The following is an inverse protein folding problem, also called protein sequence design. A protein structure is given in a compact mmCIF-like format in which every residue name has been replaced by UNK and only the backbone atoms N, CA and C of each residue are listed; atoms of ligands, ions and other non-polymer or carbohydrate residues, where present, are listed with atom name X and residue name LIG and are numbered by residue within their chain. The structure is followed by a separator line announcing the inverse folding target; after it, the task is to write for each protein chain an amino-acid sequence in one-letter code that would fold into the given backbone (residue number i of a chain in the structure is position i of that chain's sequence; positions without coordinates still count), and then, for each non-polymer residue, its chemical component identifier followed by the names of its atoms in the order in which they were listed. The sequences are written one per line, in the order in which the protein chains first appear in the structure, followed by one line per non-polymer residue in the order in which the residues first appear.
data_IF_528956604473
#
_entry.id   IF_528956604473
#
_cell.length_a   1.000
_cell.length_b   1.000
_cell.length_c   1.000
_cell.angle_alpha   90.00
_cell.angle_beta   90.00
_cell.angle_gamma   90.00
#
_symmetry.space_group_name_H-M   'P 1'
#
loop_
_entity.id
_entity.type
_entity.pdbx_description
1 polymer ?
#
# COMPACT_ATOMS: atom_id res chain seq x y z
N UNK A 1 72.26 -9.57 -15.54
CA UNK A 1 71.42 -9.88 -14.47
C UNK A 1 69.64 -8.83 -14.44
N UNK A 2 69.62 -7.65 -15.60
CA UNK A 2 69.23 -7.36 -15.20
C UNK A 2 67.58 -7.45 -15.90
N UNK A 3 67.44 -7.94 -16.77
CA UNK A 3 67.02 -8.42 -17.69
C UNK A 3 65.48 -9.43 -17.25
N UNK A 4 65.70 -9.85 -15.99
CA UNK A 4 64.38 -11.17 -15.62
C UNK A 4 63.83 -10.17 -14.47
N UNK A 5 63.99 -9.12 -14.16
CA UNK A 5 63.43 -8.60 -13.10
C UNK A 5 62.31 -7.35 -13.75
N UNK A 6 62.70 -6.74 -15.24
CA UNK A 6 61.78 -6.20 -15.69
C UNK A 6 61.02 -7.08 -16.34
N UNK A 7 61.13 -8.62 -17.00
CA UNK A 7 60.37 -9.11 -17.84
C UNK A 7 59.27 -9.83 -16.59
N UNK A 8 59.51 -9.70 -15.58
CA UNK A 8 58.56 -10.25 -14.37
C UNK A 8 58.02 -9.21 -13.95
N UNK A 9 58.50 -8.32 -13.67
CA UNK A 9 57.29 -6.67 -13.46
C UNK A 9 56.28 -6.34 -14.68
N UNK A 10 57.12 -6.31 -16.07
CA UNK A 10 56.17 -6.35 -17.08
C UNK A 10 54.92 -7.46 -17.03
N UNK A 11 55.08 -8.82 -17.13
CA UNK A 11 54.27 -9.79 -16.28
C UNK A 11 52.93 -9.44 -15.52
N UNK A 12 53.60 -9.15 -14.17
CA UNK A 12 52.75 -8.43 -13.03
C UNK A 12 51.78 -7.28 -13.44
N UNK A 13 52.59 -6.41 -14.72
CA UNK A 13 51.46 -4.99 -14.84
C UNK A 13 50.66 -5.76 -15.67
N UNK A 14 51.34 -6.65 -16.83
CA UNK A 14 49.81 -7.40 -17.70
C UNK A 14 48.65 -7.36 -16.98
N UNK A 15 49.03 -8.47 -15.72
CA UNK A 15 48.14 -9.13 -15.26
C UNK A 15 47.19 -8.27 -14.07
N UNK A 16 47.75 -7.32 -13.87
CA UNK A 16 46.90 -6.25 -12.92
C UNK A 16 46.07 -5.66 -14.06
N UNK A 17 46.42 -5.12 -15.25
CA UNK A 17 45.73 -4.71 -16.18
C UNK A 17 44.83 -5.50 -16.48
N UNK A 18 44.80 -6.87 -17.15
CA UNK A 18 43.43 -8.04 -17.20
C UNK A 18 42.78 -8.09 -16.00
N UNK A 19 43.32 -7.69 -15.26
CA UNK A 19 42.43 -8.06 -13.77
C UNK A 19 41.56 -6.96 -13.22
N UNK A 20 42.32 -5.70 -13.82
CA UNK A 20 41.52 -3.99 -13.12
C UNK A 20 40.45 -4.23 -14.44
N UNK A 21 40.47 -4.57 -16.10
CA UNK A 21 40.19 -4.55 -16.91
C UNK A 21 37.97 -5.44 -16.51
N UNK A 22 38.72 -6.51 -16.07
CA UNK A 22 37.77 -7.31 -15.42
C UNK A 22 36.31 -6.95 -14.94
N UNK A 23 37.65 -6.26 -13.68
CA UNK A 23 36.53 -5.64 -12.73
C UNK A 23 35.67 -4.60 -13.35
N UNK A 24 36.30 -3.79 -14.43
CA UNK A 24 35.61 -2.57 -14.70
C UNK A 24 34.55 -2.96 -15.48
N UNK A 25 35.00 -4.35 -16.64
CA UNK A 25 33.44 -5.27 -17.21
C UNK A 25 32.66 -5.42 -16.34
N UNK A 26 32.76 -6.52 -15.11
CA UNK A 26 32.23 -6.95 -14.33
C UNK A 26 30.85 -5.75 -13.31
N UNK A 27 31.73 -4.37 -13.45
CA UNK A 27 30.84 -3.38 -12.90
C UNK A 27 30.37 -2.95 -13.46
N UNK A 28 30.50 -2.95 -15.13
CA UNK A 28 29.79 -2.27 -16.02
C UNK A 28 28.59 -2.96 -16.49
N UNK A 29 28.79 -4.35 -16.52
CA UNK A 29 27.41 -5.37 -16.59
C UNK A 29 26.72 -5.29 -15.49
N UNK A 30 26.99 -5.06 -13.89
CA UNK A 30 26.13 -5.02 -13.25
C UNK A 30 25.14 -3.65 -13.01
N UNK A 31 26.06 -2.71 -13.91
CA UNK A 31 25.18 -1.67 -13.97
C UNK A 31 23.71 -1.55 -15.27
N UNK A 32 24.55 -2.37 -16.41
CA UNK A 32 23.80 -2.44 -17.41
C UNK A 32 22.58 -3.37 -17.19
N UNK A 33 22.52 -4.66 -16.15
CA UNK A 33 22.04 -5.34 -15.00
C UNK A 33 20.55 -4.49 -14.79
N UNK A 34 21.59 -3.49 -13.48
CA UNK A 34 20.66 -2.76 -12.86
C UNK A 34 19.89 -1.80 -14.15
N UNK A 35 20.25 -1.42 -14.74
CA UNK A 35 19.57 -0.12 -15.82
C UNK A 35 18.38 -1.08 -16.12
N UNK A 36 18.46 -2.22 -17.06
CA UNK A 36 17.75 -2.81 -17.74
C UNK A 36 16.32 -3.81 -16.75
N UNK A 37 17.11 -4.07 -15.68
CA UNK A 37 16.14 -4.85 -14.53
C UNK A 37 15.57 -3.84 -13.44
N UNK A 38 15.87 -2.63 -13.39
CA UNK A 38 15.25 -1.99 -12.90
C UNK A 38 13.44 -2.21 -12.69
N UNK A 39 12.74 -2.05 -11.34
CA UNK A 39 11.28 -2.79 -11.91
C UNK A 39 10.49 -1.67 -12.92
N UNK A 40 10.36 -1.95 -13.87
CA UNK A 40 9.35 -1.33 -15.06
C UNK A 40 7.89 -1.20 -14.52
N UNK A 41 7.88 -0.21 -13.29
CA UNK A 41 6.18 -0.04 -13.24
C UNK A 41 5.75 0.34 -14.36
N UNK A 42 5.07 -0.48 -15.00
CA UNK A 42 4.31 0.04 -16.34
C UNK A 42 3.89 1.50 -16.14
N UNK A 43 4.38 2.16 -17.07
CA UNK A 43 3.71 3.44 -16.97
C UNK A 43 2.18 3.84 -16.94
N UNK A 44 1.79 4.22 -16.37
CA UNK A 44 0.10 4.17 -16.26
C UNK A 44 -0.46 4.76 -17.20
N UNK A 45 0.18 5.09 -18.27
CA UNK A 45 -0.75 5.73 -19.45
C UNK A 45 -1.10 4.43 -20.95
N UNK A 46 -1.00 3.32 -20.21
CA UNK A 46 -1.76 2.05 -21.05
C UNK A 46 -3.15 2.44 -20.97
N UNK A 47 -4.15 2.10 -21.76
CA UNK A 47 -5.43 2.81 -21.54
C UNK A 47 -6.06 1.48 -20.98
N UNK A 48 -5.35 0.48 -20.41
CA UNK A 48 -5.72 -0.90 -19.56
C UNK A 48 -5.63 -0.07 -18.41
N UNK A 49 -4.49 1.02 -17.47
CA UNK A 49 -4.22 1.35 -16.38
C UNK A 49 -5.54 2.66 -16.29
N UNK A 50 -6.13 3.22 -16.74
CA UNK A 50 -7.06 4.65 -16.52
C UNK A 50 -8.45 4.02 -15.49
N UNK A 51 -8.09 2.60 -15.07
CA UNK A 51 -9.45 2.36 -14.15
C UNK A 51 -9.00 1.53 -12.91
N UNK A 52 -7.81 1.56 -12.76
CA UNK A 52 -6.91 0.91 -11.32
C UNK A 52 -6.35 1.64 -11.23
N UNK A 53 -6.35 1.28 -9.99
CA UNK A 53 -5.60 1.87 -8.42
C UNK A 53 -4.69 1.13 -7.75
N UNK A 54 -3.21 0.83 -7.89
CA UNK A 54 -2.35 -0.20 -8.15
C UNK A 54 -1.46 0.88 -6.82
N UNK A 55 -0.89 -0.33 -6.38
CA UNK A 55 0.08 -0.38 -4.89
C UNK A 55 1.30 -0.98 -5.04
N UNK A 56 2.28 -0.44 -4.42
CA UNK A 56 3.53 -0.68 -4.29
C UNK A 56 4.21 -1.52 -3.20
N UNK A 57 4.44 -2.79 -3.44
CA UNK A 57 5.47 -3.15 -2.02
C UNK A 57 6.45 -3.79 -2.39
N UNK A 58 7.44 -3.72 -1.16
CA UNK A 58 8.86 -4.46 -0.99
C UNK A 58 8.27 -5.27 -0.35
N UNK A 59 9.45 -6.81 -0.61
CA UNK A 59 9.54 -7.57 0.63
C UNK A 59 10.94 -8.30 0.40
N UNK A 60 11.23 -8.92 1.47
CA UNK A 60 12.44 -9.83 1.75
C UNK A 60 11.93 -11.02 0.22
N UNK A 61 13.11 -11.10 -0.71
CA UNK A 61 12.36 -12.35 -1.61
C UNK A 61 13.45 -13.71 -0.70
N UNK A 62 12.92 -14.73 -0.60
CA UNK A 62 13.40 -16.12 0.31
C UNK A 62 13.40 -16.98 -1.12
N UNK A 63 14.53 -16.98 -1.77
CA UNK A 63 14.62 -18.07 -3.19
C UNK A 63 14.60 -19.23 -3.02
N UNK A 64 14.31 -19.99 -1.73
CA UNK A 64 13.71 -21.35 -1.32
C UNK A 64 12.19 -21.34 -0.88
N UNK A 65 11.48 -20.08 -0.81
CA UNK A 65 10.19 -20.29 -0.98
C UNK A 65 9.66 -18.73 -1.41
N UNK A 66 9.47 -18.92 -2.72
CA UNK A 66 9.18 -18.01 -3.30
C UNK A 66 7.40 -17.18 -3.15
N UNK A 67 6.99 -18.20 -2.54
CA UNK A 67 5.40 -18.71 -1.80
C UNK A 67 5.46 -17.70 -1.20
N UNK A 68 6.22 -18.14 0.22
CA UNK A 68 6.40 -16.97 1.24
C UNK A 68 6.45 -15.67 0.90
N UNK A 69 7.57 -14.98 0.13
CA UNK A 69 8.24 -14.07 -0.74
C UNK A 69 6.68 -13.45 -1.02
N UNK A 70 5.65 -13.78 -2.21
CA UNK A 70 4.33 -13.55 -2.69
C UNK A 70 3.28 -13.43 -1.47
N UNK A 71 3.10 -14.26 -0.73
CA UNK A 71 1.97 -14.12 0.51
C UNK A 71 2.21 -12.83 1.06
N UNK A 72 4.03 -12.93 2.07
CA UNK A 72 4.33 -11.25 2.78
C UNK A 72 4.03 -9.82 1.85
N UNK A 73 3.99 -10.22 0.57
CA UNK A 73 3.98 -8.80 -0.31
C UNK A 73 2.07 -8.45 -0.65
N UNK A 74 1.95 -9.49 -0.46
CA UNK A 74 -0.15 -9.17 -0.57
C UNK A 74 -0.36 -8.75 1.11
N UNK A 75 -0.08 -9.39 2.00
CA UNK A 75 -0.17 -9.02 3.13
C UNK A 75 -0.30 -7.58 3.22
N UNK A 76 1.17 -6.76 2.95
CA UNK A 76 1.29 -5.63 2.99
C UNK A 76 0.72 -5.15 1.54
N UNK A 77 0.47 -5.34 0.24
CA UNK A 77 -0.75 -4.95 -0.50
C UNK A 77 -1.95 -4.22 0.38
N UNK A 78 -2.59 -5.55 1.08
CA UNK A 78 -3.87 -5.34 1.63
C UNK A 78 -3.37 -4.43 2.55
N UNK A 79 -2.91 -4.29 3.40
CA UNK A 79 -2.50 -2.88 4.65
C UNK A 79 -2.53 -1.77 4.20
N UNK A 80 -1.64 -1.46 2.96
CA UNK A 80 -1.52 -0.35 2.65
C UNK A 80 -3.01 0.00 1.75
N UNK A 81 -3.79 -0.93 1.21
CA UNK A 81 -4.98 -0.61 0.81
C UNK A 81 -6.15 -0.27 1.38
N UNK A 82 -5.82 -0.93 2.76
CA UNK A 82 -7.07 -1.11 4.15
C UNK A 82 -7.01 0.50 4.57
N UNK A 83 -5.68 0.70 4.42
CA UNK A 83 -5.40 2.21 5.08
C UNK A 83 -5.88 3.18 4.19
N UNK A 84 -5.19 3.11 2.85
CA UNK A 84 -5.79 4.46 2.18
C UNK A 84 -7.40 4.16 1.96
N UNK A 85 -8.07 3.16 2.20
CA UNK A 85 -9.25 3.11 1.94
C UNK A 85 -10.45 4.10 3.01
N UNK A 86 -9.49 3.61 4.35
CA UNK A 86 -9.87 4.21 6.02
C UNK A 86 -9.62 5.68 6.08
N UNK A 87 -8.37 6.21 5.57
CA UNK A 87 -7.98 7.70 5.10
C UNK A 87 -9.24 8.05 4.54
N UNK A 88 -9.25 7.65 2.91
CA UNK A 88 -10.51 8.12 1.87
C UNK A 88 -11.89 8.73 3.02
N UNK A 89 -12.09 7.54 3.39
CA UNK A 89 -13.75 7.05 4.16
C UNK A 89 -13.76 7.75 5.13
N UNK A 90 -13.14 8.25 5.80
CA UNK A 90 -12.81 9.43 7.28
C UNK A 90 -12.58 10.82 6.09
N UNK A 91 -12.21 10.46 5.04
CA UNK A 91 -12.29 12.19 5.21
C UNK A 91 -13.33 12.55 4.20
N UNK A 92 -14.00 11.88 4.08
CA UNK A 92 -15.53 12.04 3.46
C UNK A 92 -16.40 12.44 4.34
N UNK A 93 -16.36 11.23 5.28
CA UNK A 93 -17.22 11.51 6.88
C UNK A 93 -16.61 12.65 7.17
N UNK A 94 -15.42 13.10 7.44
CA UNK A 94 -15.21 14.61 8.50
C UNK A 94 -15.67 15.55 7.56
N UNK A 95 -15.76 15.85 6.15
CA UNK A 95 -16.70 16.58 5.06
C UNK A 95 -18.24 16.57 5.37
N UNK A 96 -18.73 15.24 5.09
CA UNK A 96 -20.34 15.43 5.64
C UNK A 96 -21.01 15.80 6.32
N UNK A 97 -20.23 15.52 7.93
CA UNK A 97 -20.71 15.13 9.47
C UNK A 97 -20.04 16.51 9.84
N UNK A 98 -19.36 17.52 9.33
CA UNK A 98 -18.90 19.05 10.06
C UNK A 98 -18.22 18.47 11.28
N UNK A 99 -16.87 17.83 10.97
CA UNK A 99 -16.58 17.06 11.53
C UNK A 99 -15.89 17.87 13.22
N UNK A 100 -15.46 19.09 13.04
CA UNK A 100 -14.63 20.08 14.12
C UNK A 100 -16.06 20.25 15.37
N UNK A 101 -16.83 20.55 14.45
CA UNK A 101 -18.62 21.27 15.18
C UNK A 101 -19.48 19.93 15.90
N UNK A 102 -19.47 18.78 15.57
CA UNK A 102 -20.16 17.30 15.85
C UNK A 102 -19.98 16.84 17.18
N UNK A 103 -20.63 16.19 17.95
CA UNK A 103 -20.72 15.96 19.05
C UNK A 103 -19.63 14.33 19.49
N UNK A 104 -18.94 14.82 20.25
CA UNK A 104 -17.62 13.35 20.57
C UNK A 104 -18.51 11.87 20.39
N UNK A 105 -19.76 11.70 21.13
CA UNK A 105 -20.56 10.26 20.97
C UNK A 105 -20.98 10.07 19.45
N UNK A 106 -20.96 11.14 18.32
CA UNK A 106 -21.35 10.75 16.85
C UNK A 106 -19.89 10.61 16.05
N UNK A 107 -18.55 11.26 16.65
CA UNK A 107 -17.61 11.23 16.08
C UNK A 107 -17.13 9.63 16.62
N UNK A 108 -17.57 9.08 17.87
CA UNK A 108 -16.66 7.49 17.83
C UNK A 108 -17.66 6.80 17.42
N UNK A 109 -19.15 6.73 17.38
CA UNK A 109 -20.14 6.37 16.32
C UNK A 109 -19.38 5.89 14.67
N UNK A 110 -19.20 7.39 14.43
CA UNK A 110 -18.65 7.09 13.34
C UNK A 110 -17.47 6.56 13.26
N UNK A 111 -16.30 6.89 13.94
CA UNK A 111 -14.78 5.77 13.74
C UNK A 111 -14.99 4.26 14.11
N UNK A 112 -16.14 4.21 14.91
CA UNK A 112 -16.48 3.11 15.37
C UNK A 112 -17.09 2.24 14.26
N UNK A 113 -17.73 2.41 13.62
CA UNK A 113 -18.90 2.11 12.40
C UNK A 113 -17.96 1.83 11.08
N UNK A 114 -17.08 3.22 11.04
CA UNK A 114 -15.78 2.74 9.54
C UNK A 114 -15.07 1.30 10.05
N UNK A 115 -14.38 1.25 11.13
CA UNK A 115 -13.56 0.30 11.47
C UNK A 115 -13.89 -0.98 11.52
N UNK A 116 -15.55 -1.30 11.80
CA UNK A 116 -16.03 -2.32 11.81
C UNK A 116 -16.43 -2.54 10.28
N UNK A 117 -16.65 -1.57 9.08
CA UNK A 117 -17.27 -2.29 8.02
C UNK A 117 -15.67 -2.24 7.79
N UNK A 118 -14.66 -1.84 7.96
CA UNK A 118 -13.52 -2.34 7.21
C UNK A 118 -13.25 -3.36 7.56
N UNK A 119 -13.11 -4.02 8.70
CA UNK A 119 -13.22 -4.83 8.98
C UNK A 119 -13.33 -6.38 8.61
N UNK A 120 -14.76 -6.14 7.93
CA UNK A 120 -15.75 -7.09 6.91
C UNK A 120 -15.07 -6.87 6.05
N UNK A 121 -14.34 -5.86 5.18
CA UNK A 121 -13.92 -5.90 3.92
C UNK A 121 -12.87 -7.17 3.69
N UNK A 122 -12.82 -7.99 3.22
CA UNK A 122 -12.26 -8.71 2.39
C UNK A 122 -11.86 -8.36 0.99
N UNK A 123 -10.45 -7.83 0.90
CA UNK A 123 -9.50 -7.54 0.08
C UNK A 123 -8.81 -8.41 -0.94
N UNK A 124 -10.19 -9.36 -1.23
CA UNK A 124 -9.63 -10.94 -1.65
C UNK A 124 -9.44 -10.71 -3.63
N UNK A 125 -9.57 -9.13 -3.76
CA UNK A 125 -9.48 -8.63 -5.60
C UNK A 125 -8.24 -8.33 -5.30
N UNK A 126 -6.84 -7.78 -4.65
CA UNK A 126 -5.47 -7.74 -5.23
C UNK A 126 -5.25 -8.05 -5.89
N UNK A 127 -5.12 -7.62 -7.69
CA UNK A 127 -4.22 -8.65 -8.32
C UNK A 127 -3.09 -7.93 -8.75
N UNK A 128 -2.25 -9.28 -8.81
CA UNK A 128 -0.82 -8.74 -9.00
C UNK A 128 -0.28 -8.07 -10.53
N UNK A 129 -0.53 -7.26 -10.75
CA UNK A 129 0.12 -7.13 -12.47
C UNK A 129 1.85 -6.95 -12.51
N UNK A 130 2.88 -6.74 -11.75
CA UNK A 130 4.07 -6.99 -11.95
C UNK A 130 4.46 -7.25 -10.98
N UNK A 131 5.65 -8.33 -10.82
CA UNK A 131 7.01 -8.41 -10.23
C UNK A 131 8.25 -7.95 -10.80
N UNK A 132 8.64 -7.85 -10.38
CA UNK A 132 10.60 -7.88 -9.98
C UNK A 132 11.19 -7.93 -8.86
N UNK A 133 12.22 -9.03 -9.31
CA UNK A 133 13.17 -9.81 -8.25
C UNK A 133 14.60 -9.03 -8.25
N UNK A 134 15.19 -8.43 -7.58
CA UNK A 134 16.41 -7.60 -6.74
C UNK A 134 17.53 -8.86 -6.54
N UNK A 135 17.92 -9.91 -6.99
CA UNK A 135 18.63 -11.18 -6.22
C UNK A 135 19.89 -10.68 -5.79
N UNK A 136 20.15 -9.02 -6.31
CA UNK A 136 21.66 -9.11 -5.73
C UNK A 136 21.02 -8.22 -4.05
N UNK A 137 20.21 -7.60 -4.04
CA UNK A 137 19.58 -6.86 -2.73
C UNK A 137 18.66 -8.25 -1.68
N UNK A 138 18.04 -9.38 -2.54
CA UNK A 138 17.76 -10.28 -1.64
C UNK A 138 15.81 -9.50 -1.69
N UNK A 139 15.32 -9.04 -2.70
CA UNK A 139 13.84 -8.14 -2.38
C UNK A 139 13.36 -8.71 -3.59
N UNK A 140 11.87 -8.46 -3.60
CA UNK A 140 11.15 -8.39 -4.42
C UNK A 140 10.26 -7.16 -4.44
N UNK A 141 10.12 -6.72 -5.02
CA UNK A 141 9.11 -5.71 -5.67
C UNK A 141 7.96 -6.41 -6.55
N UNK A 142 6.61 -5.77 -6.09
CA UNK A 142 5.40 -6.05 -6.77
C UNK A 142 4.61 -5.17 -6.92
N UNK A 143 3.25 -4.78 -8.04
CA UNK A 143 2.83 -3.82 -7.95
C UNK A 143 1.04 -4.54 -7.89
N UNK A 144 0.65 -4.32 -7.21
CA UNK A 144 -1.29 -5.04 -7.35
C UNK A 144 -1.54 -3.83 -7.34
N UNK A 145 -2.81 -4.33 -7.81
CA UNK A 145 -3.86 -3.32 -7.94
C UNK A 145 -5.47 -3.79 -7.60
N UNK A 146 -6.27 -3.04 -7.70
CA UNK A 146 -7.75 -2.64 -7.75
C UNK A 146 -8.49 -2.16 -8.33
N UNK A 147 -9.67 -2.77 -8.88
CA UNK A 147 -10.45 -1.76 -9.82
C UNK A 147 -11.03 -1.14 -9.21
N UNK A 148 -10.98 0.57 -9.56
CA UNK A 148 -11.74 1.58 -9.12
C UNK A 148 -12.73 1.86 -8.96
N UNK A 149 -13.55 1.08 -9.51
CA UNK A 149 -15.02 0.70 -9.75
C UNK A 149 -15.29 0.29 -8.77
N UNK A 150 -14.76 -1.21 -8.86
CA UNK A 150 -14.83 -1.88 -6.90
C UNK A 150 -14.33 -0.93 -5.85
N UNK A 151 -13.17 -0.12 -5.47
CA UNK A 151 -12.93 0.72 -4.87
C UNK A 151 -14.33 1.81 -4.38
N UNK A 152 -14.63 2.57 -5.36
CA UNK A 152 -16.12 3.05 -5.11
C UNK A 152 -17.02 2.05 -4.20
N UNK A 153 -16.90 0.84 -4.81
CA UNK A 153 -18.73 0.39 -4.34
C UNK A 153 -18.06 -0.11 -3.07
N UNK A 154 -16.96 -0.11 -2.27
CA UNK A 154 -16.36 -0.19 -1.18
C UNK A 154 -16.62 0.79 -0.31
N UNK A 155 -16.17 1.78 -0.83
CA UNK A 155 -16.02 3.33 -0.39
C UNK A 155 -17.47 3.56 0.32
N UNK A 156 -18.70 3.76 -1.00
CA UNK A 156 -19.71 3.73 -0.88
C UNK A 156 -20.83 2.81 0.36
N UNK A 157 -20.01 1.70 0.50
CA UNK A 157 -21.08 0.58 1.83
C UNK A 157 -20.57 1.29 2.79
N UNK A 158 -18.97 1.61 3.08
CA UNK A 158 -18.71 1.90 4.07
C UNK A 158 -18.96 3.41 4.38
N UNK A 159 -19.34 4.28 4.02
CA UNK A 159 -20.30 5.54 3.92
C UNK A 159 -21.80 5.08 4.67
N UNK A 160 -22.10 4.03 4.15
CA UNK A 160 -23.79 3.54 4.47
C UNK A 160 -23.55 3.13 5.48
N UNK A 161 -22.76 2.43 5.98
CA UNK A 161 -22.63 1.82 7.48
C UNK A 161 -22.59 2.77 8.31
N UNK A 162 -21.85 3.83 7.88
CA UNK A 162 -21.38 4.98 8.90
C UNK A 162 -22.49 5.70 9.04
N UNK A 163 -23.69 6.06 8.13
CA UNK A 163 -24.62 7.15 7.98
C UNK A 163 -25.73 6.44 8.70
N UNK A 164 -25.92 4.99 8.51
CA UNK A 164 -26.85 4.31 9.29
C UNK A 164 -26.78 4.19 10.61
N UNK A 165 -25.27 4.21 11.17
CA UNK A 165 -24.88 3.91 12.53
C UNK A 165 -25.17 5.51 13.56
N UNK A 166 -24.54 6.83 12.56
CA UNK A 166 -24.81 8.11 13.12
C UNK A 166 -26.72 8.25 12.91
N UNK A 167 -26.87 8.13 12.13
CA UNK A 167 -28.13 8.03 12.41
C UNK A 167 -29.16 8.06 13.06
N UNK A 168 -29.10 6.54 13.39
CA UNK A 168 -29.78 5.77 14.68
C UNK A 168 -29.19 6.71 16.02
N UNK A 169 -28.26 6.75 16.10
CA UNK A 169 -28.14 7.51 17.50
C UNK A 169 -28.79 8.95 17.64
N UNK A 170 -29.08 9.74 16.74
CA UNK A 170 -29.68 10.95 16.59
C UNK A 170 -30.98 10.71 16.60
N UNK A 171 -31.71 9.75 16.06
CA UNK A 171 -32.83 9.37 16.35
C UNK A 171 -33.23 8.71 17.94
N UNK A 172 -32.25 8.12 18.70
CA UNK A 172 -32.42 7.80 19.94
C UNK A 172 -32.25 9.26 21.18
N UNK A 173 -31.56 9.92 20.59
CA UNK A 173 -31.14 11.14 21.71
C UNK A 173 -32.48 12.07 21.17
N UNK A 174 -33.16 12.11 20.20
CA UNK A 174 -34.54 12.71 19.77
C UNK A 174 -35.60 12.05 20.62
N UNK A 175 -35.57 10.70 21.01
CA UNK A 175 -36.67 10.03 21.98
C UNK A 175 -36.22 10.66 23.04
N UNK A 176 -35.11 10.35 23.66
CA UNK A 176 -34.98 10.41 25.49
C UNK A 176 -35.38 11.84 25.77
N UNK A 177 -35.38 12.90 24.51
CA UNK A 177 -35.53 14.15 24.73
C UNK A 177 -37.49 14.90 24.72
N UNK A 178 -38.10 13.47 24.16
CA UNK A 178 -39.67 13.53 23.99
C UNK A 178 -39.88 13.01 25.26
N UNK A 179 -39.46 11.68 26.08
CA UNK A 179 -40.15 11.07 27.10
C UNK A 179 -39.62 12.20 28.20
N UNK A 180 -38.26 12.80 28.35
CA UNK A 180 -38.24 13.64 29.61
C UNK A 180 -38.99 14.55 29.30
N UNK A 181 -39.05 15.37 28.81
CA UNK A 181 -40.31 16.52 28.27
C UNK A 181 -41.85 16.50 28.92
N UNK A 182 -42.46 15.28 28.88
CA UNK A 182 -44.08 15.04 29.51
C UNK A 182 -43.71 15.25 30.84
N UNK A 183 -42.73 14.53 31.95
CA UNK A 183 -42.74 14.39 32.89
C UNK A 183 -42.88 15.70 33.93
N UNK A 184 -42.61 16.66 33.28
CA UNK A 184 -42.48 18.21 33.76
C UNK A 184 -43.78 19.15 34.12
N UNK A 185 -44.71 19.20 33.15
CA UNK A 185 -46.18 19.60 33.44
C UNK A 185 -47.06 19.60 34.39
N UNK A 186 -46.75 18.42 35.18
CA UNK A 186 -47.90 18.19 36.67
C UNK A 186 -46.88 18.46 37.73
N UNK A 187 -46.78 19.84 38.04
CA UNK A 187 -46.65 20.11 39.80
C UNK A 187 -47.68 21.39 39.61
N UNK A 188 -48.56 21.72 39.59
CA UNK A 188 -49.42 22.79 40.20
C UNK A 188 -49.43 22.92 41.70
#
# INVERSE_FOLDING_TARGET
MSGHILFRNAKILTCLVFLLMGAAILALLIVVYESENRPQWAEPNSKAAQNLSVIKTETKLNLLDLGKSRRDSYKIAVAICRKAVFDRAMKQIKVAYGWETLDHEFRDAAEHSLLNALDQIEFEDLYELNVYMDLFKMKRYALYAIDTDELEVILQGIYESVNKAVLKLMDEEEEEIEDNGDENETIS
#
